data_IF_511538793594
#
_entry.id   IF_511538793594
#
_cell.length_a   1.000
_cell.length_b   1.000
_cell.length_c   1.000
_cell.angle_alpha   90.00
_cell.angle_beta   90.00
_cell.angle_gamma   90.00
#
_symmetry.space_group_name_H-M   'P 1'
#
loop_
_entity.id
_entity.type
_entity.pdbx_description
1 polymer ?
#
# COMPACT_ATOMS: atom_id res chain seq x y z
N UNK A 1 -21.50 20.34 63.15
CA UNK A 1 -21.96 20.33 61.15
C UNK A 1 -21.10 19.58 60.84
N UNK A 2 -21.31 18.19 60.21
CA UNK A 2 -20.26 17.32 59.72
C UNK A 2 -20.06 17.45 58.20
N UNK A 3 -19.47 17.81 57.79
CA UNK A 3 -19.16 18.25 55.94
C UNK A 3 -19.15 16.24 55.05
N UNK A 4 -19.74 16.09 55.07
CA UNK A 4 -19.85 15.19 53.59
C UNK A 4 -19.35 15.25 52.43
N UNK A 5 -18.47 15.13 52.48
CA UNK A 5 -17.08 15.10 50.78
C UNK A 5 -17.63 13.98 50.77
N UNK A 6 -18.65 14.49 49.01
CA UNK A 6 -18.97 13.64 47.84
C UNK A 6 -17.92 13.59 46.95
N UNK A 7 -17.31 12.19 46.94
CA UNK A 7 -15.72 12.38 45.79
C UNK A 7 -17.01 11.46 44.34
N UNK A 8 -16.90 12.50 43.18
CA UNK A 8 -17.39 12.09 42.22
C UNK A 8 -16.27 11.37 41.50
N UNK A 9 -16.25 10.06 41.37
CA UNK A 9 -15.33 9.32 40.28
C UNK A 9 -15.25 9.24 38.94
N UNK A 10 -15.18 9.64 38.63
CA UNK A 10 -15.32 10.00 37.04
C UNK A 10 -14.63 8.86 36.32
N UNK A 11 -15.43 8.03 36.03
CA UNK A 11 -14.98 6.52 35.16
C UNK A 11 -15.20 7.25 33.98
N UNK A 12 -13.58 7.55 33.19
CA UNK A 12 -13.25 7.49 31.61
C UNK A 12 -13.64 5.97 31.13
N UNK A 13 -14.66 5.69 30.69
CA UNK A 13 -14.63 4.67 29.62
C UNK A 13 -13.91 4.86 28.38
N UNK A 14 -12.48 4.14 28.38
CA UNK A 14 -11.34 3.88 27.66
C UNK A 14 -12.02 3.44 26.38
N UNK A 15 -13.06 3.78 25.36
CA UNK A 15 -13.68 3.77 23.57
C UNK A 15 -12.61 2.96 23.41
N UNK A 16 -12.12 1.73 23.23
CA UNK A 16 -11.21 1.28 22.10
C UNK A 16 -11.70 1.35 21.08
N UNK A 17 -10.90 1.87 19.97
CA UNK A 17 -11.38 2.04 18.78
C UNK A 17 -10.88 0.91 17.95
N UNK A 18 -11.90 0.32 17.11
CA UNK A 18 -11.22 -0.98 17.06
C UNK A 18 -10.40 -0.56 15.35
N UNK A 19 -9.30 -1.08 14.50
CA UNK A 19 -9.37 -0.35 13.54
C UNK A 19 -9.97 -0.50 12.98
N UNK A 20 -10.30 0.15 11.51
CA UNK A 20 -11.08 0.10 10.63
C UNK A 20 -10.24 -0.83 9.08
N UNK A 21 -10.90 -0.90 8.32
CA UNK A 21 -10.70 -1.68 7.22
C UNK A 21 -11.38 -1.29 6.04
N UNK A 22 -10.81 -1.39 5.10
CA UNK A 22 -10.83 -0.63 3.46
C UNK A 22 -10.79 -1.73 2.85
N UNK A 23 -11.18 -2.22 1.59
CA UNK A 23 -11.44 -3.48 0.94
C UNK A 23 -11.72 -2.81 -0.59
N UNK A 24 -11.02 -3.42 -1.45
CA UNK A 24 -10.97 -2.72 -2.84
C UNK A 24 -10.63 -3.98 -4.02
N UNK A 25 -11.43 -4.85 -4.48
CA UNK A 25 -11.76 -5.86 -5.38
C UNK A 25 -11.59 -5.68 -6.83
N UNK A 26 -12.05 -4.19 -7.17
CA UNK A 26 -12.03 -3.48 -8.16
C UNK A 26 -13.33 -4.28 -9.06
N UNK A 27 -14.20 -5.52 -8.69
CA UNK A 27 -15.31 -6.18 -9.10
C UNK A 27 -16.79 -5.09 -9.81
N UNK A 28 -16.33 -4.28 -9.11
CA UNK A 28 -17.57 -3.26 -9.85
C UNK A 28 -17.01 -2.23 -11.08
N UNK A 29 -15.86 -2.46 -11.81
CA UNK A 29 -15.44 -2.27 -13.12
C UNK A 29 -14.69 -0.42 -12.53
N UNK A 30 -14.26 -0.01 -11.23
CA UNK A 30 -13.71 1.15 -11.18
C UNK A 30 -12.94 0.92 -9.87
N UNK A 31 -12.14 2.45 -9.70
CA UNK A 31 -11.33 2.43 -8.58
C UNK A 31 -11.63 3.83 -7.92
N UNK A 32 -12.70 4.85 -7.80
CA UNK A 32 -13.26 6.07 -7.44
C UNK A 32 -12.50 6.84 -7.81
N UNK A 33 -12.47 7.84 -6.98
CA UNK A 33 -11.89 9.38 -7.50
C UNK A 33 -10.86 9.56 -6.48
N UNK A 34 -9.65 8.41 -6.91
CA UNK A 34 -8.29 8.53 -6.11
C UNK A 34 -7.33 9.45 -6.54
N UNK A 35 -6.44 9.90 -6.03
CA UNK A 35 -5.24 10.66 -6.45
C UNK A 35 -4.42 9.68 -7.04
N UNK A 36 -3.91 10.26 -8.42
CA UNK A 36 -2.76 9.57 -8.84
C UNK A 36 -1.87 10.34 -8.99
N UNK A 37 -0.33 10.37 -8.22
CA UNK A 37 0.79 10.95 -8.30
C UNK A 37 1.94 9.90 -9.06
N UNK A 38 2.37 10.72 -10.02
CA UNK A 38 3.33 10.79 -10.92
C UNK A 38 5.02 11.12 -10.84
N UNK A 39 5.89 10.69 -9.86
CA UNK A 39 6.84 11.02 -9.86
C UNK A 39 8.26 11.45 -11.03
N UNK A 40 8.41 12.73 -11.04
CA UNK A 40 9.32 13.16 -12.00
C UNK A 40 8.66 13.29 -13.59
N UNK A 41 7.20 13.42 -12.84
CA UNK A 41 6.17 14.10 -14.02
C UNK A 41 5.70 12.94 -14.97
N UNK A 42 5.30 12.75 -15.95
CA UNK A 42 4.79 12.06 -17.28
C UNK A 42 3.34 11.40 -16.85
N UNK A 43 3.21 10.51 -17.76
CA UNK A 43 1.43 10.54 -17.87
C UNK A 43 1.72 8.80 -17.36
N UNK A 44 0.67 8.31 -16.38
CA UNK A 44 0.11 6.91 -16.36
C UNK A 44 -1.00 6.75 -16.53
N UNK A 45 -1.27 5.65 -16.98
CA UNK A 45 -2.76 5.09 -17.15
C UNK A 45 -3.03 4.06 -16.44
N UNK A 46 -3.96 4.32 -15.52
CA UNK A 46 -4.93 3.50 -15.09
C UNK A 46 -6.04 3.18 -14.93
N UNK A 47 -6.65 2.00 -15.30
CA UNK A 47 -7.83 2.04 -15.66
C UNK A 47 -8.15 -0.12 -14.84
N UNK A 48 -9.55 -0.14 -14.74
CA UNK A 48 -10.13 -1.02 -14.47
C UNK A 48 -10.84 -2.21 -15.54
N UNK A 49 -9.97 -3.06 -15.38
CA UNK A 49 -10.81 -4.19 -16.47
C UNK A 49 -10.70 -5.74 -16.47
N UNK A 50 -12.42 -6.25 -16.54
CA UNK A 50 -12.57 -7.30 -16.10
C UNK A 50 -11.92 -7.94 -14.59
N UNK A 51 -12.36 -6.91 -13.59
CA UNK A 51 -11.94 -6.72 -11.59
C UNK A 51 -10.54 -6.73 -11.71
N UNK A 52 -9.71 -6.09 -12.49
CA UNK A 52 -8.38 -5.86 -12.13
C UNK A 52 -7.79 -4.66 -12.51
N UNK A 53 -7.32 -3.84 -11.55
CA UNK A 53 -7.07 -2.83 -11.41
C UNK A 53 -5.38 -2.90 -12.57
N UNK A 54 -5.30 -2.38 -13.53
CA UNK A 54 -4.29 -2.18 -14.11
C UNK A 54 -3.54 -0.71 -14.32
N UNK A 55 -2.53 -0.84 -14.52
CA UNK A 55 -1.44 0.53 -14.57
C UNK A 55 -0.45 0.28 -15.69
N UNK A 56 -0.23 1.10 -16.53
CA UNK A 56 0.14 1.61 -17.89
C UNK A 56 1.52 2.29 -17.41
N UNK A 57 2.62 1.85 -17.42
CA UNK A 57 3.44 3.36 -17.08
C UNK A 57 4.51 3.08 -17.07
N UNK A 58 4.79 4.22 -18.73
CA UNK A 58 6.12 3.83 -19.66
C UNK A 58 7.46 4.79 -19.15
N UNK A 59 7.73 5.03 -18.07
CA UNK A 59 8.91 5.42 -17.69
C UNK A 59 9.55 4.98 -16.97
N UNK A 60 10.77 4.79 -16.41
CA UNK A 60 11.43 4.26 -15.66
C UNK A 60 11.27 5.18 -13.93
N UNK A 61 10.18 6.24 -13.87
CA UNK A 61 9.43 6.54 -13.21
C UNK A 61 8.28 6.13 -12.01
N UNK A 62 8.31 6.07 -11.26
CA UNK A 62 7.09 5.69 -10.30
C UNK A 62 5.77 6.40 -10.56
N UNK A 63 4.40 5.68 -10.16
CA UNK A 63 3.70 6.39 -10.81
C UNK A 63 3.03 5.18 -9.13
N UNK A 64 1.91 6.06 -8.46
CA UNK A 64 1.09 5.57 -6.67
C UNK A 64 -0.05 6.09 -7.31
N UNK A 65 -1.34 4.89 -7.10
CA UNK A 65 -2.47 5.63 -6.78
C UNK A 65 -2.32 5.50 -4.90
N UNK A 66 -3.26 6.75 -4.45
CA UNK A 66 -2.99 7.05 -3.50
C UNK A 66 -4.67 7.05 -2.52
N UNK A 67 -4.49 6.14 -1.57
CA UNK A 67 -5.85 5.76 -0.91
C UNK A 67 -5.65 6.76 0.18
N UNK A 68 -6.58 6.93 1.04
CA UNK A 68 -6.44 7.66 2.31
C UNK A 68 -6.28 9.32 2.00
N UNK A 69 -6.13 10.18 3.63
CA UNK A 69 -5.34 11.14 4.09
C UNK A 69 -4.14 11.24 4.90
N UNK A 70 -3.52 12.73 4.79
CA UNK A 70 -2.50 12.64 4.89
C UNK A 70 -1.80 12.49 6.48
N UNK A 71 -3.14 12.57 6.95
CA UNK A 71 -3.15 12.31 8.53
C UNK A 71 -3.23 10.99 9.04
N UNK A 72 -3.70 10.04 8.24
CA UNK A 72 -3.21 8.51 8.44
C UNK A 72 -1.92 8.17 9.10
N UNK A 73 -2.03 7.59 10.37
CA UNK A 73 -1.26 7.28 11.35
C UNK A 73 -0.67 5.80 11.01
N UNK A 74 -0.83 4.97 12.11
CA UNK A 74 -0.07 3.41 12.02
C UNK A 74 -1.73 2.22 11.27
N UNK A 75 -0.95 2.08 9.86
CA UNK A 75 -1.84 0.93 9.27
C UNK A 75 -0.77 0.27 8.52
N UNK A 76 -1.81 -0.92 7.84
CA UNK A 76 -1.56 -1.82 7.16
C UNK A 76 -1.99 -1.59 5.89
N UNK A 77 -1.19 -2.32 4.54
CA UNK A 77 -1.72 -2.00 2.97
C UNK A 77 -1.10 -3.47 2.26
N UNK A 78 -1.96 -4.05 1.76
CA UNK A 78 -2.08 -5.31 1.44
C UNK A 78 -2.83 -5.59 -0.29
N UNK A 79 -2.25 -6.13 -1.10
CA UNK A 79 -2.42 -6.18 -2.50
C UNK A 79 -1.70 -7.37 -2.90
N UNK A 80 -2.82 -8.44 -3.83
CA UNK A 80 -2.08 -9.18 -4.93
C UNK A 80 -1.34 -7.97 -6.21
N UNK A 81 -0.27 -8.49 -7.05
CA UNK A 81 0.37 -7.85 -7.91
C UNK A 81 1.47 -8.71 -8.75
N UNK A 82 1.26 -8.41 -10.07
CA UNK A 82 2.38 -8.76 -10.99
C UNK A 82 2.51 -8.15 -12.10
N UNK A 83 3.70 -8.07 -12.48
CA UNK A 83 3.64 -7.24 -13.53
C UNK A 83 4.10 -7.86 -14.90
N UNK A 84 3.22 -7.76 -15.66
CA UNK A 84 2.68 -8.33 -17.05
C UNK A 84 4.06 -8.27 -18.11
N UNK A 85 4.14 -6.61 -18.53
CA UNK A 85 5.21 -6.33 -19.78
C UNK A 85 6.05 -5.18 -19.08
N UNK A 86 7.37 -5.06 -19.09
CA UNK A 86 8.08 -4.38 -18.71
C UNK A 86 8.40 -3.63 -19.82
N UNK A 87 8.23 -2.54 -19.95
CA UNK A 87 7.96 -1.50 -20.89
C UNK A 87 9.21 -0.18 -20.88
N UNK A 88 10.13 -0.04 -19.87
CA UNK A 88 10.73 0.75 -19.51
C UNK A 88 12.07 0.02 -18.93
N UNK A 89 13.28 0.67 -19.16
CA UNK A 89 14.37 -0.07 -18.06
C UNK A 89 14.44 -0.38 -16.84
N UNK A 90 14.16 0.39 -15.79
CA UNK A 90 13.94 0.03 -14.51
C UNK A 90 12.16 -0.11 -14.73
N UNK A 91 12.13 -1.16 -14.38
CA UNK A 91 10.79 -1.41 -13.96
C UNK A 91 10.25 -2.08 -12.55
N UNK A 92 9.36 -1.98 -11.92
CA UNK A 92 9.26 -2.54 -10.13
C UNK A 92 7.50 -2.34 -10.12
N UNK A 93 7.29 -3.29 -8.88
CA UNK A 93 5.71 -2.81 -8.31
C UNK A 93 5.73 -3.06 -6.70
N UNK A 94 5.16 -2.43 -6.32
CA UNK A 94 4.98 -1.93 -4.70
C UNK A 94 3.88 -1.69 -4.25
N UNK A 95 4.62 -0.89 -2.69
CA UNK A 95 3.55 -0.22 -2.09
C UNK A 95 4.17 0.64 -1.66
N UNK A 96 3.05 2.08 -1.47
CA UNK A 96 4.11 3.48 -0.97
C UNK A 96 3.14 3.98 0.83
N UNK A 97 3.39 3.96 1.32
CA UNK A 97 3.35 4.67 2.53
C UNK A 97 3.94 6.19 3.31
N UNK A 98 3.19 6.70 3.81
CA UNK A 98 3.84 7.97 4.80
C UNK A 98 3.48 9.36 3.29
N UNK A 99 2.73 8.77 2.21
CA UNK A 99 3.22 9.72 1.58
C UNK A 99 2.45 11.03 1.61
N UNK A 100 2.97 12.23 1.97
CA UNK A 100 3.01 13.73 2.01
C UNK A 100 3.28 14.83 0.91
N UNK A 101 2.63 15.56 1.33
CA UNK A 101 2.88 17.24 0.61
C UNK A 101 3.09 17.02 -1.12
N UNK A 102 2.21 15.88 -1.60
CA UNK A 102 2.42 15.88 -2.86
C UNK A 102 1.63 16.98 -4.01
N UNK A 103 1.52 18.20 -3.70
CA UNK A 103 1.50 19.31 -4.46
C UNK A 103 2.37 19.86 -4.98
N UNK A 104 3.94 19.41 -4.06
CA UNK A 104 5.07 19.78 -4.44
C UNK A 104 5.64 19.28 -4.83
N UNK A 105 6.38 18.54 -5.89
CA UNK A 105 7.67 17.55 -6.33
C UNK A 105 8.64 17.57 -5.26
N UNK A 106 9.09 19.17 -5.06
CA UNK A 106 10.22 19.16 -3.94
C UNK A 106 10.07 19.03 -2.53
N UNK A 107 8.63 18.74 -2.12
CA UNK A 107 8.59 18.60 -1.02
C UNK A 107 7.82 17.43 -0.19
N UNK A 108 7.70 16.70 -1.13
CA UNK A 108 6.85 15.26 -1.09
C UNK A 108 7.56 14.47 0.08
N UNK A 109 7.38 13.74 0.64
CA UNK A 109 7.60 13.00 1.78
C UNK A 109 6.65 11.28 1.31
N UNK A 110 7.67 10.38 1.41
CA UNK A 110 7.09 8.88 1.21
C UNK A 110 8.46 7.86 1.44
N UNK A 111 7.77 7.02 1.47
CA UNK A 111 8.21 5.35 1.80
C UNK A 111 7.74 4.25 1.12
N UNK A 112 9.05 3.96 0.20
CA UNK A 112 8.38 3.54 -1.10
C UNK A 112 8.77 1.76 -0.18
N UNK A 113 8.27 0.83 -0.93
CA UNK A 113 8.76 -0.75 -0.73
C UNK A 113 8.51 -1.45 -2.00
N UNK A 114 9.59 -1.27 -2.24
CA UNK A 114 9.94 -1.72 -4.23
C UNK A 114 10.03 -2.93 -4.38
N UNK A 115 9.80 -3.74 -5.37
CA UNK A 115 10.11 -5.05 -5.92
C UNK A 115 10.53 -4.90 -7.15
N UNK A 116 11.01 -5.14 -8.22
CA UNK A 116 11.93 -5.01 -9.40
C UNK A 116 12.97 -5.59 -9.70
N UNK A 117 13.36 -5.06 -11.46
CA UNK A 117 14.37 -5.87 -11.73
C UNK A 117 15.75 -5.35 -11.23
N UNK A 118 16.26 -4.74 -10.86
CA UNK A 118 17.22 -4.63 -9.55
C UNK A 118 17.71 -5.81 -9.02
N UNK A 119 16.71 -6.87 -8.61
CA UNK A 119 17.44 -8.20 -8.21
C UNK A 119 17.36 -7.69 -6.79
N UNK A 120 17.09 -6.90 -5.71
CA UNK A 120 16.95 -6.44 -4.40
C UNK A 120 15.73 -6.19 -4.22
N UNK A 121 15.48 -6.06 -2.97
CA UNK A 121 14.15 -5.29 -2.26
C UNK A 121 15.14 -4.48 -1.43
N UNK A 122 14.15 -3.67 -0.96
CA UNK A 122 14.51 -3.02 -0.20
C UNK A 122 13.20 -1.28 0.14
N UNK A 123 13.30 -0.91 1.39
CA UNK A 123 12.44 0.04 1.47
C UNK A 123 13.17 1.46 1.81
N UNK A 124 12.64 2.27 0.54
CA UNK A 124 13.38 3.48 0.65
C UNK A 124 13.20 5.06 0.76
N UNK A 125 13.15 5.60 1.93
CA UNK A 125 12.17 6.77 2.28
C UNK A 125 12.80 8.10 1.67
N UNK A 126 11.81 8.85 0.85
CA UNK A 126 12.44 10.71 0.71
C UNK A 126 11.60 11.38 1.54
N UNK A 127 12.49 12.28 2.00
CA UNK A 127 11.70 13.44 2.43
C UNK A 127 12.32 14.99 1.59
N UNK A 128 11.33 15.75 2.13
CA UNK A 128 11.85 16.79 0.88
C UNK A 128 11.55 16.75 -0.35
N UNK A 129 11.31 15.37 -1.30
CA UNK A 129 11.81 15.37 -2.49
C UNK A 129 13.36 14.95 -2.45
N UNK A 130 13.89 14.77 -1.52
CA UNK A 130 14.92 14.00 -1.68
C UNK A 130 15.21 12.63 -0.96
N UNK A 131 16.36 11.75 -1.82
CA UNK A 131 16.70 10.67 -0.79
C UNK A 131 17.17 10.83 0.31
N UNK A 132 16.70 10.38 1.67
CA UNK A 132 17.04 10.25 3.09
C UNK A 132 16.89 9.14 3.77
N UNK A 133 16.76 7.99 2.98
CA UNK A 133 17.03 6.86 3.92
C UNK A 133 16.91 5.66 2.96
N UNK A 134 18.14 4.52 3.03
CA UNK A 134 17.36 3.74 2.67
C UNK A 134 17.72 2.20 3.28
N UNK A 135 16.65 0.90 3.45
CA UNK A 135 17.25 0.00 4.30
C UNK A 135 18.13 -1.01 3.80
N UNK A 136 18.42 -1.80 4.72
CA UNK A 136 19.87 -2.95 3.66
C UNK A 136 18.63 -4.10 2.59
N UNK A 137 19.32 -4.52 1.77
CA UNK A 137 18.81 -4.58 0.35
C UNK A 137 18.90 -6.15 0.97
N UNK A 138 17.78 -6.53 0.27
CA UNK A 138 17.66 -8.36 0.19
C UNK A 138 17.75 -9.07 -1.26
N UNK A 139 18.58 -9.85 -1.38
CA UNK A 139 18.16 -10.34 -2.52
C UNK A 139 16.46 -10.56 -3.13
N UNK A 140 16.47 -10.65 -4.44
CA UNK A 140 14.96 -11.11 -5.14
C UNK A 140 14.66 -10.93 -6.12
N UNK A 141 14.61 -11.71 -6.69
CA UNK A 141 14.27 -12.09 -8.71
C UNK A 141 12.77 -11.99 -8.42
N UNK A 142 12.23 -10.92 -9.24
CA UNK A 142 10.77 -10.75 -9.33
C UNK A 142 10.45 -11.80 -10.84
N UNK A 143 9.66 -12.55 -10.80
CA UNK A 143 9.42 -12.98 -12.32
C UNK A 143 8.15 -12.21 -12.90
N UNK A 144 8.27 -12.16 -14.04
CA UNK A 144 7.20 -11.71 -15.08
C UNK A 144 5.78 -12.58 -15.06
N UNK A 145 4.67 -11.99 -14.78
CA UNK A 145 3.39 -12.69 -14.66
C UNK A 145 3.12 -13.66 -13.43
N UNK A 146 4.02 -13.74 -12.89
CA UNK A 146 3.82 -14.20 -11.36
C UNK A 146 2.91 -13.11 -10.62
N UNK A 147 1.58 -13.77 -9.93
CA UNK A 147 0.89 -12.60 -8.87
C UNK A 147 2.00 -12.99 -7.66
N UNK A 148 2.32 -12.28 -7.09
CA UNK A 148 2.91 -11.55 -5.15
C UNK A 148 1.55 -11.18 -4.77
N UNK A 149 1.42 -11.19 -3.48
CA UNK A 149 1.25 -10.98 -2.47
C UNK A 149 1.86 -10.24 -2.15
N UNK A 150 1.99 -8.82 -1.69
CA UNK A 150 2.59 -7.70 -1.27
C UNK A 150 1.50 -6.99 -0.24
N UNK A 151 2.74 -6.48 1.03
CA UNK A 151 2.11 -6.25 2.11
C UNK A 151 3.05 -5.67 2.66
N UNK A 152 2.61 -4.61 3.29
CA UNK A 152 3.60 -3.08 4.16
C UNK A 152 2.58 -2.59 5.29
N UNK A 153 3.58 -2.55 6.01
CA UNK A 153 2.86 -1.81 7.38
C UNK A 153 4.10 -0.69 7.71
N UNK A 154 3.13 0.20 8.43
CA UNK A 154 3.41 1.69 8.86
C UNK A 154 3.07 1.75 10.28
N UNK A 155 3.90 1.08 11.53
CA UNK A 155 3.64 1.45 12.59
C UNK A 155 4.35 1.80 13.54
N UNK A 156 3.84 3.56 14.10
CA UNK A 156 4.91 4.31 14.66
C UNK A 156 6.02 4.87 13.73
N UNK A 157 7.43 4.52 14.17
CA UNK A 157 8.23 4.85 13.69
C UNK A 157 9.03 3.54 12.50
N UNK A 158 7.97 2.31 12.89
CA UNK A 158 8.93 1.01 11.88
C UNK A 158 7.91 0.70 10.92
N UNK A 159 8.82 0.81 9.22
CA UNK A 159 8.27 0.35 8.41
C UNK A 159 8.91 -0.95 7.90
N UNK A 160 7.54 -2.01 7.71
CA UNK A 160 7.98 -3.78 7.27
C UNK A 160 7.54 -4.13 5.65
N UNK A 161 8.12 -4.24 4.69
CA UNK A 161 7.61 -5.34 3.43
C UNK A 161 8.00 -6.66 3.32
N UNK A 162 7.03 -7.44 3.03
CA UNK A 162 6.83 -8.29 3.24
C UNK A 162 6.06 -8.47 1.71
N UNK A 163 6.46 -10.01 1.00
CA UNK A 163 6.37 -10.39 -0.37
C UNK A 163 5.97 -11.81 0.24
N UNK A 164 4.62 -12.61 -0.50
CA UNK A 164 4.45 -13.75 -0.10
C UNK A 164 4.29 -14.65 1.31
N UNK A 165 4.00 -13.21 2.41
CA UNK A 165 4.56 -13.38 3.87
C UNK A 165 5.72 -13.51 4.60
N UNK A 166 6.67 -13.23 3.28
CA UNK A 166 7.95 -13.33 3.86
C UNK A 166 8.53 -11.78 4.27
N UNK A 167 9.34 -11.31 5.45
CA UNK A 167 9.98 -10.23 5.39
C UNK A 167 11.13 -9.68 4.65
N UNK A 168 10.88 -9.18 3.90
CA UNK A 168 12.04 -8.68 2.85
C UNK A 168 12.49 -7.07 3.48
N UNK A 169 12.41 -6.70 3.87
CA UNK A 169 12.58 -5.31 4.23
C UNK A 169 12.56 -4.46 5.68
N UNK A 170 12.65 -3.65 6.61
CA UNK A 170 12.33 -3.06 7.22
C UNK A 170 13.01 -1.98 7.79
N UNK A 171 12.66 -0.65 8.21
CA UNK A 171 13.18 0.44 8.26
C UNK A 171 12.65 1.15 9.32
N UNK A 172 13.61 1.71 10.61
CA UNK A 172 13.05 2.98 11.23
C UNK A 172 13.13 4.53 11.32
N UNK A 173 12.50 4.87 11.22
CA UNK A 173 12.36 6.41 10.66
C UNK A 173 11.26 7.02 11.04
N UNK A 174 11.65 8.12 12.11
CA UNK A 174 10.77 8.77 12.50
C UNK A 174 10.20 10.36 12.12
N UNK A 175 10.52 10.37 11.06
CA UNK A 175 10.95 11.16 10.03
C UNK A 175 9.28 11.95 9.31
N UNK A 176 8.38 10.12 8.89
CA UNK A 176 7.73 9.97 8.63
C UNK A 176 6.25 9.66 9.60
N UNK A 177 6.13 10.72 10.23
CA UNK A 177 4.72 10.39 11.13
C UNK A 177 3.60 9.65 10.87
N UNK A 178 3.06 10.30 9.73
CA UNK A 178 1.50 9.98 9.28
C UNK A 178 1.66 10.38 7.27
N UNK A 179 0.53 9.70 6.91
CA UNK A 179 0.31 9.97 4.90
C UNK A 179 -0.12 9.06 4.67
N UNK A 180 -0.78 9.91 3.77
CA UNK A 180 -1.41 8.32 2.52
C UNK A 180 -0.63 6.96 2.28
N UNK A 181 -1.09 6.49 2.02
CA UNK A 181 -1.02 4.54 1.39
C UNK A 181 -1.27 4.24 -0.20
N UNK A 182 -0.80 3.77 -0.92
CA UNK A 182 -0.96 3.34 -1.95
C UNK A 182 -0.24 2.25 -2.85
N UNK A 183 -0.72 2.12 -4.48
CA UNK A 183 0.07 1.27 -5.03
C UNK A 183 1.04 1.73 -5.73
N UNK A 184 2.13 1.44 -6.01
CA UNK A 184 3.57 1.43 -6.85
C UNK A 184 3.52 0.92 -7.98
N UNK A 185 4.04 1.67 -9.03
CA UNK A 185 4.11 1.09 -10.39
C UNK A 185 5.15 2.12 -11.40
N UNK A 186 6.42 1.40 -11.34
CA UNK A 186 7.25 1.98 -11.83
C UNK A 186 7.37 0.97 -13.85
N UNK A 187 7.44 1.98 -14.58
CA UNK A 187 8.07 1.37 -16.12
C UNK A 187 7.80 0.03 -16.49
N UNK A 188 6.63 -0.37 -16.44
CA UNK A 188 5.79 -1.37 -16.89
C UNK A 188 4.30 -1.18 -16.89
N UNK A 189 3.57 -2.26 -17.28
CA UNK A 189 2.09 -2.54 -17.19
C UNK A 189 2.23 -3.69 -16.12
N UNK A 190 1.52 -3.51 -15.81
CA UNK A 190 1.19 -4.56 -13.89
C UNK A 190 -0.37 -4.00 -13.76
N UNK A 191 -0.36 -5.83 -13.00
CA UNK A 191 -2.08 -5.72 -12.98
C UNK A 191 -1.84 -5.84 -11.14
N UNK A 192 -2.65 -5.29 -10.48
CA UNK A 192 -2.83 -5.22 -9.36
C UNK A 192 -4.90 -5.49 -8.40
N UNK A 193 -4.88 -6.09 -7.60
CA UNK A 193 -6.06 -6.66 -7.25
C UNK A 193 -6.35 -7.05 -5.23
N UNK A 194 -7.24 -7.04 -4.74
CA UNK A 194 -7.13 -7.21 -3.63
C UNK A 194 -7.00 -6.32 -2.59
N UNK A 195 -6.76 -5.23 -3.22
CA UNK A 195 -6.71 -4.40 -1.85
C UNK A 195 -7.13 -4.37 -0.49
N UNK A 196 -7.02 -4.78 0.33
CA UNK A 196 -7.00 -4.25 1.85
C UNK A 196 -5.80 -3.19 2.48
N UNK A 197 -6.65 -2.38 3.25
CA UNK A 197 -5.83 -1.19 3.92
C UNK A 197 -6.50 -1.74 5.57
N UNK A 198 -5.94 -1.65 6.45
CA UNK A 198 -6.33 -1.65 8.17
C UNK A 198 -5.52 -0.46 8.69
N UNK A 199 -6.32 -0.02 9.58
CA UNK A 199 -5.14 1.34 10.65
C UNK A 199 -6.13 2.04 11.45
N UNK A 200 -5.61 2.44 12.50
CA UNK A 200 -6.55 3.74 13.56
C UNK A 200 -7.18 4.34 12.68
N UNK A 201 -6.87 5.30 11.94
CA UNK A 201 -7.27 5.98 10.88
C UNK A 201 -7.99 6.01 9.80
N UNK A 202 -8.06 4.64 9.70
CA UNK A 202 -9.06 4.37 8.37
C UNK A 202 -10.09 3.83 8.23
N UNK A 203 -11.17 4.05 7.69
CA UNK A 203 -12.23 3.97 7.20
C UNK A 203 -13.20 2.55 6.82
N UNK A 204 -13.84 1.71 8.16
CA UNK A 204 -14.67 0.66 6.92
C UNK A 204 -15.68 0.98 5.93
N UNK A 205 -15.44 0.96 4.84
CA UNK A 205 -15.87 0.73 3.77
C UNK A 205 -17.37 0.07 3.45
N UNK A 206 -17.67 -0.97 4.94
CA UNK A 206 -18.66 -1.92 4.97
C UNK A 206 -18.64 -2.73 3.99
N UNK A 207 -17.98 -3.19 3.23
CA UNK A 207 -17.81 -4.02 2.41
C UNK A 207 -17.68 -5.48 3.31
N UNK A 208 -18.33 -6.33 3.23
CA UNK A 208 -18.46 -7.52 3.63
C UNK A 208 -17.50 -8.31 3.83
N UNK A 209 -16.24 -8.25 4.75
CA UNK A 209 -15.09 -9.38 3.77
C UNK A 209 -15.74 -10.72 4.10
N UNK A 210 -16.21 -10.93 2.99
CA UNK A 210 -16.66 -12.35 2.07
C UNK A 210 -15.06 -12.57 1.26
N UNK A 211 -13.92 -12.26 2.14
CA UNK A 211 -12.48 -12.75 1.90
C UNK A 211 -12.91 -14.23 2.91
N UNK A 212 -14.05 -15.01 2.77
CA UNK A 212 -14.14 -16.47 3.24
C UNK A 212 -12.67 -16.86 1.81
N UNK A 213 -11.48 -17.13 2.64
CA UNK A 213 -10.44 -17.86 1.80
C UNK A 213 -10.26 -18.88 1.07
N UNK A 214 -11.89 -19.28 0.72
CA UNK A 214 -12.58 -20.86 0.54
C UNK A 214 -12.99 -20.37 -0.51
N UNK A 215 -14.02 -19.53 -1.16
CA UNK A 215 -14.89 -19.07 -2.89
C UNK A 215 -13.86 -19.06 -3.69
N UNK A 216 -12.94 -17.93 -3.95
CA UNK A 216 -12.48 -17.64 -5.11
C UNK A 216 -11.40 -18.28 -5.39
N UNK A 217 -10.24 -18.09 -4.65
CA UNK A 217 -9.18 -19.08 -4.70
C UNK A 217 -9.68 -20.43 -5.19
N UNK A 218 -10.52 -21.04 -4.43
CA UNK A 218 -10.66 -22.34 -4.94
C UNK A 218 -11.46 -22.53 -6.47
N UNK A 219 -12.23 -21.92 -6.72
CA UNK A 219 -12.97 -22.10 -8.29
C UNK A 219 -11.60 -21.32 -9.40
N UNK A 220 -10.72 -20.29 -9.33
CA UNK A 220 -9.55 -20.45 -10.10
C UNK A 220 -8.97 -20.95 -9.85
N UNK A 221 -7.98 -21.34 -9.06
CA UNK A 221 -7.19 -22.82 -9.32
C UNK A 221 -7.86 -24.05 -9.50
N UNK A 222 -8.87 -24.13 -9.26
CA UNK A 222 -9.98 -25.27 -9.40
C UNK A 222 -10.05 -25.72 -11.27
N UNK A 223 -10.46 -24.52 -11.83
CA UNK A 223 -10.57 -24.06 -13.40
C UNK A 223 -9.35 -24.35 -14.25
N UNK A 224 -8.11 -23.91 -13.62
CA UNK A 224 -6.72 -24.24 -14.01
C UNK A 224 -6.32 -25.66 -14.26
N UNK A 225 -6.65 -26.05 -12.82
CA UNK A 225 -6.26 -27.65 -13.39
C UNK A 225 -7.18 -28.68 -14.31
N UNK A 226 -7.83 -28.42 -15.33
CA UNK A 226 -8.69 -29.17 -15.92
C UNK A 226 -8.69 -28.81 -17.33
N UNK A 227 -7.45 -27.69 -17.90
CA UNK A 227 -7.21 -27.88 -19.02
C UNK A 227 -5.71 -28.79 -19.06
#
# INVERSE_FOLDING_TARGET
MRHILVTFAMCFLAISAYPGTYVETFDDGDFGDLDIYNYGGGISEWKVEDGILICRRPVSMTSTLLYGEENWGNYSIECDARIVEPIANLYSIGLDLRVSNIDNASSINDVWCLAGNQGVVYIWAWLNGNSAVQSPQKAFHLQLNRWYHLKAIANENEFEFYIDGELMASLSDSRFPSGRVGLAVTGSVSHLDNVVITGDDVPDNNVETAVSSSGKLATTWGQLRRQ
#
